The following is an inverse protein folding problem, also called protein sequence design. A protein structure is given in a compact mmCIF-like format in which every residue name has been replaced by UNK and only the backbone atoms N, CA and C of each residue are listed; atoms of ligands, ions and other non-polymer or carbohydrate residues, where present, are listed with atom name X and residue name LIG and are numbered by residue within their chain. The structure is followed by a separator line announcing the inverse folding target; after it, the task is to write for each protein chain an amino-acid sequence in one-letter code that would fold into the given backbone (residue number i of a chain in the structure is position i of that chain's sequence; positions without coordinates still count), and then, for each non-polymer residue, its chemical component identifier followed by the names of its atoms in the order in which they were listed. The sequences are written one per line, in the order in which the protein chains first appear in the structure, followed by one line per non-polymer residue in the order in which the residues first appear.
data_IF_801146132102
#
_entry.id   IF_801146132102
#
_cell.length_a   1.000
_cell.length_b   1.000
_cell.length_c   1.000
_cell.angle_alpha   90.00
_cell.angle_beta   90.00
_cell.angle_gamma   90.00
#
_symmetry.space_group_name_H-M   'P 1'
#
loop_
_entity.id
_entity.type
_entity.pdbx_description
1 polymer ?
#
# COMPACT_ATOMS: atom_id res chain seq x y z
N UNK A 1 -9.11 -2.32 2.80
CA UNK A 1 -8.31 -3.52 3.63
C UNK A 1 -6.88 -2.56 3.27
N UNK A 2 -6.01 -2.21 4.23
CA UNK A 2 -4.88 -1.84 4.19
C UNK A 2 -3.70 -2.94 4.49
N UNK A 3 -2.52 -2.03 3.42
CA UNK A 3 -1.11 -2.84 3.34
C UNK A 3 -0.03 -1.92 4.04
N UNK A 4 0.62 -2.71 4.36
CA UNK A 4 2.07 -1.64 5.06
C UNK A 4 3.14 -2.69 4.70
N UNK A 5 3.81 -0.72 3.72
CA UNK A 5 5.35 -1.94 3.18
C UNK A 5 6.28 -2.26 4.28
N UNK A 6 6.41 -3.57 3.57
CA UNK A 6 7.68 -4.13 4.92
C UNK A 6 9.11 -4.30 4.26
N UNK A 7 9.22 -4.22 2.55
CA UNK A 7 10.37 -3.72 2.31
C UNK A 7 10.54 -2.85 1.29
N UNK A 8 11.71 -2.05 1.25
CA UNK A 8 11.37 -0.95 0.44
C UNK A 8 10.95 -1.54 -1.10
N UNK A 9 10.27 -0.23 -1.82
CA UNK A 9 9.61 -0.63 -3.01
C UNK A 9 9.71 0.49 -4.27
N UNK A 10 10.68 0.03 -5.01
CA UNK A 10 10.03 1.40 -6.50
C UNK A 10 8.72 0.76 -7.10
N UNK A 11 8.59 1.71 -7.49
CA UNK A 11 6.56 1.29 -8.39
C UNK A 11 6.76 2.51 -8.88
N UNK A 12 5.72 2.30 -10.11
CA UNK A 12 5.17 3.17 -11.20
C UNK A 12 3.84 3.74 -10.43
N UNK A 13 4.03 5.43 -10.18
CA UNK A 13 2.42 5.66 -9.62
C UNK A 13 1.71 6.63 -10.80
N UNK A 14 1.06 5.76 -11.36
CA UNK A 14 -0.62 6.32 -12.02
C UNK A 14 -1.03 7.60 -11.24
N UNK A 15 -0.42 8.58 -12.12
CA UNK A 15 -0.96 10.20 -11.77
C UNK A 15 -1.07 10.84 -13.23
N UNK A 16 -1.36 12.02 -12.41
CA UNK A 16 -1.80 13.37 -13.56
C UNK A 16 -0.31 13.56 -14.24
N UNK A 17 0.78 13.67 -13.39
CA UNK A 17 2.22 13.17 -13.47
C UNK A 17 2.63 11.89 -13.74
N UNK A 18 2.87 10.91 -14.23
CA UNK A 18 3.24 9.75 -13.99
C UNK A 18 4.53 9.77 -13.81
N UNK A 19 4.93 9.14 -12.81
CA UNK A 19 6.61 8.84 -12.41
C UNK A 19 6.54 7.73 -11.48
N UNK A 20 8.01 7.60 -11.24
CA UNK A 20 8.81 6.53 -10.65
C UNK A 20 8.52 6.75 -8.74
N UNK A 21 7.78 6.06 -7.90
CA UNK A 21 8.33 6.29 -6.65
C UNK A 21 8.93 5.45 -5.67
N UNK A 22 9.58 5.94 -4.52
CA UNK A 22 10.30 4.96 -3.56
C UNK A 22 9.13 4.88 -2.59
N UNK A 23 8.77 3.67 -2.09
CA UNK A 23 7.52 3.48 -0.67
C UNK A 23 8.32 2.81 0.22
N UNK A 24 8.87 3.72 1.18
CA UNK A 24 9.40 3.17 2.41
C UNK A 24 8.65 2.16 3.07
N UNK A 25 9.98 1.18 4.11
CA UNK A 25 9.25 0.35 5.20
C UNK A 25 8.35 1.44 5.89
N UNK A 26 7.18 0.69 6.39
CA UNK A 26 6.15 1.21 7.23
C UNK A 26 5.13 2.30 6.83
N UNK A 27 5.03 2.15 5.37
CA UNK A 27 3.87 3.22 4.83
C UNK A 27 2.61 2.46 5.08
N UNK A 28 1.98 2.92 5.61
CA UNK A 28 0.56 2.29 5.06
C UNK A 28 -0.31 2.99 4.09
N UNK A 29 -1.01 2.12 3.51
CA UNK A 29 -1.97 2.12 1.90
C UNK A 29 -3.30 1.82 1.93
N UNK A 30 -4.17 2.12 1.54
CA UNK A 30 -5.91 1.65 1.16
C UNK A 30 -5.78 0.92 -0.15
N UNK A 31 -5.59 -0.43 -0.34
CA UNK A 31 -5.85 -1.76 -1.47
C UNK A 31 -7.15 -1.01 -2.05
N UNK A 32 -7.25 -0.67 -3.03
CA UNK A 32 -7.96 -0.66 -4.19
C UNK A 32 -8.73 -2.36 -4.81
N UNK A 33 -7.83 -2.80 -5.15
CA UNK A 33 -8.22 -3.78 -5.56
C UNK A 33 -6.78 -4.93 -5.45
N UNK A 34 -7.38 -6.25 -4.83
CA UNK A 34 -6.53 -7.12 -5.00
C UNK A 34 -6.42 -8.37 -6.00
N UNK A 35 -4.97 -8.41 -6.63
CA UNK A 35 -4.33 -8.98 -7.73
C UNK A 35 -4.13 -10.75 -7.13
N UNK A 36 -3.47 -11.19 -7.86
CA UNK A 36 -2.93 -12.86 -7.29
C UNK A 36 -1.40 -12.37 -6.68
N UNK A 37 -0.81 -11.68 -7.37
CA UNK A 37 0.74 -10.76 -6.92
C UNK A 37 0.86 -10.21 -6.23
N UNK A 38 0.09 -9.25 -6.19
CA UNK A 38 -0.07 -7.91 -5.91
C UNK A 38 -0.98 -6.88 -5.93
N UNK A 39 -1.28 -5.49 -4.98
CA UNK A 39 -2.54 -5.02 -4.57
C UNK A 39 -2.30 -3.84 -5.49
N UNK A 40 -3.31 -3.15 -6.04
CA UNK A 40 -3.54 -1.61 -6.52
C UNK A 40 -3.90 -0.86 -5.43
N UNK A 41 -3.20 -0.14 -5.06
CA UNK A 41 -3.13 1.12 -3.86
C UNK A 41 -3.26 2.32 -4.24
N UNK A 42 -3.67 3.08 -3.18
CA UNK A 42 -3.69 4.07 -3.24
C UNK A 42 -2.38 4.97 -2.40
N UNK A 43 -2.01 6.37 -2.92
CA UNK A 43 -0.89 6.71 -2.43
C UNK A 43 -1.65 7.33 -1.31
N UNK A 44 -0.94 7.39 -0.38
CA UNK A 44 -1.36 8.18 0.69
C UNK A 44 -1.27 9.76 0.43
N UNK A 45 -0.01 10.04 0.04
CA UNK A 45 -0.48 11.42 -0.12
C UNK A 45 -0.40 12.62 -1.50
N UNK A 46 -0.05 11.40 -2.58
CA UNK A 46 -0.11 11.69 -3.77
C UNK A 46 -1.23 11.24 -4.64
N UNK A 47 -1.96 11.96 -5.28
CA UNK A 47 -3.43 11.68 -6.23
C UNK A 47 -2.79 10.85 -7.18
N UNK A 48 -3.25 9.11 -6.71
CA UNK A 48 -2.63 8.29 -7.69
C UNK A 48 -3.16 6.86 -7.46
N UNK A 49 -2.53 6.28 -8.26
CA UNK A 49 -2.65 4.52 -7.89
C UNK A 49 -1.07 3.48 -8.16
N UNK A 50 -0.76 3.06 -7.67
CA UNK A 50 0.43 2.30 -8.25
C UNK A 50 -0.16 0.77 -7.38
N UNK A 51 0.68 -0.03 -7.95
CA UNK A 51 1.06 -1.74 -7.64
C UNK A 51 1.85 -1.79 -6.67
N UNK A 52 1.80 -2.70 -5.67
CA UNK A 52 3.01 -3.52 -4.66
C UNK A 52 2.48 -5.13 -4.70
N UNK A 53 4.02 -5.64 -4.81
CA UNK A 53 3.70 -7.06 -4.96
C UNK A 53 3.37 -7.29 -2.93
N UNK A 54 2.84 -8.56 -3.00
CA UNK A 54 2.50 -9.04 -1.80
C UNK A 54 3.04 -9.47 -1.11
N UNK A 55 4.70 -9.69 -1.76
CA UNK A 55 5.98 -10.21 -1.36
C UNK A 55 6.91 -9.22 -0.42
N UNK A 56 6.34 -7.67 -0.78
CA UNK A 56 6.75 -6.17 0.06
C UNK A 56 5.98 -5.62 0.82
N UNK A 57 4.87 -6.32 1.41
CA UNK A 57 4.19 -5.92 2.03
C UNK A 57 3.28 -7.08 3.02
N UNK A 58 2.57 -6.57 3.97
CA UNK A 58 1.81 -7.05 4.68
C UNK A 58 0.70 -6.68 4.75
N UNK A 59 -0.93 -7.14 5.03
CA UNK A 59 -2.45 -6.67 5.19
C UNK A 59 -1.97 -6.32 6.41
N UNK A 60 -2.37 -4.97 7.09
CA UNK A 60 -2.98 -4.58 8.35
C UNK A 60 -4.29 -4.49 8.31
N UNK A 61 -4.42 -5.05 9.41
CA UNK A 61 -6.19 -5.14 10.02
C UNK A 61 -6.23 -3.61 10.45
N UNK A 62 -7.24 -3.72 10.79
CA UNK A 62 -7.86 -2.01 11.33
C UNK A 62 -7.83 -2.36 13.08
N UNK A 63 -6.84 -1.37 13.48
CA UNK A 63 -6.34 -1.43 15.12
C UNK A 63 -7.35 -1.80 15.83
N UNK A 64 -8.74 -0.89 15.24
CA UNK A 64 -9.70 -0.82 16.46
C UNK A 64 -10.02 -2.03 16.89
N UNK A 65 -10.15 -3.29 16.84
CA UNK A 65 -10.18 -4.44 16.52
C UNK A 65 -9.80 -4.56 17.86
N UNK A 66 -8.40 -4.24 17.83
CA UNK A 66 -7.26 -4.88 19.11
C UNK A 66 -7.89 -3.98 20.39
N UNK A 67 -8.29 -2.80 20.15
CA UNK A 67 -8.86 -1.66 21.64
C UNK A 67 -10.07 -2.78 22.06
N UNK A 68 -10.86 -2.84 21.24
CA UNK A 68 -12.35 -4.31 21.73
C UNK A 68 -11.63 -5.34 22.44
N UNK A 69 -10.88 -5.47 22.39
CA UNK A 69 -10.11 -7.01 23.29
C UNK A 69 -10.09 -6.72 24.67
N UNK A 70 -9.74 -5.62 24.54
CA UNK A 70 -9.32 -5.27 26.47
C UNK A 70 -10.58 -5.12 27.28
#
# INVERSE_FOLDING_TARGET
MKIMITKPTNTFLAAEFPTWIDLKVGTVMEVRKEGQTGYLVDHPIIEGDCVVHKSNCIEVRDSVECCVTL
#
